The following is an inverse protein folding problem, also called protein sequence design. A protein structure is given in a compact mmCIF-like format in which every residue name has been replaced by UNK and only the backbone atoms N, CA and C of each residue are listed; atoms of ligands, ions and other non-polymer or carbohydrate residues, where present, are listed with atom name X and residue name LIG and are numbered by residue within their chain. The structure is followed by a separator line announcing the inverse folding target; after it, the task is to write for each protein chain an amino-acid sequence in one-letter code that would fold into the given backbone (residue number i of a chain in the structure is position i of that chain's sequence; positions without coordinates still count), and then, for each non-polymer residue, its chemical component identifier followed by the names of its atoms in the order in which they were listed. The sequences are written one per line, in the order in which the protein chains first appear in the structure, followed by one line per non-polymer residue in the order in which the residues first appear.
data_IF_683852029594
#
_entry.id   IF_683852029594
#
_cell.length_a   1.000
_cell.length_b   1.000
_cell.length_c   1.000
_cell.angle_alpha   90.00
_cell.angle_beta   90.00
_cell.angle_gamma   90.00
#
_symmetry.space_group_name_H-M   'P 1'
#
loop_
_entity.id
_entity.type
_entity.pdbx_description
1 polymer ?
#
# COMPACT_ATOMS: atom_id res chain seq x y z
N UNK A 1 -3.56 21.99 10.13
CA UNK A 1 -4.34 21.99 8.43
C UNK A 1 -5.03 20.98 8.17
N UNK A 2 -6.47 21.47 7.34
CA UNK A 2 -7.81 20.35 7.05
C UNK A 2 -7.32 20.96 5.47
N UNK A 3 -7.11 19.72 4.69
CA UNK A 3 -7.51 19.43 3.44
C UNK A 3 -8.66 19.49 2.74
N UNK A 4 -8.94 20.29 1.76
CA UNK A 4 -10.46 20.56 1.21
C UNK A 4 -10.37 19.65 0.04
N UNK A 5 -9.35 19.65 -0.35
CA UNK A 5 -9.80 19.00 -2.00
C UNK A 5 -8.12 18.05 -2.20
N UNK A 6 -8.28 17.05 -3.21
CA UNK A 6 -7.47 15.97 -3.23
C UNK A 6 -5.88 17.06 -3.88
N UNK A 7 -5.28 16.61 -3.78
CA UNK A 7 -3.80 16.97 -4.19
C UNK A 7 -2.67 16.01 -4.43
N UNK A 8 -1.72 16.39 -5.27
CA UNK A 8 -0.34 16.02 -5.38
C UNK A 8 1.25 16.70 -4.45
N UNK A 9 1.49 16.47 -3.99
CA UNK A 9 2.77 16.99 -2.80
C UNK A 9 3.91 16.54 -3.05
N UNK A 10 4.92 17.61 -2.64
CA UNK A 10 6.19 16.86 -3.22
C UNK A 10 6.49 15.79 -1.69
N UNK A 11 6.10 16.38 -0.57
CA UNK A 11 6.85 15.68 1.15
C UNK A 11 5.87 16.67 1.50
N UNK A 12 5.33 16.04 2.83
CA UNK A 12 4.84 17.04 4.02
C UNK A 12 5.46 15.88 5.32
N UNK A 13 5.61 17.20 5.87
CA UNK A 13 6.14 17.36 7.91
C UNK A 13 5.41 17.16 8.68
N UNK A 14 4.70 16.75 9.01
CA UNK A 14 3.63 16.98 10.46
C UNK A 14 4.30 16.80 11.62
N UNK A 15 4.82 18.36 12.02
CA UNK A 15 5.83 17.98 13.40
C UNK A 15 4.64 18.51 14.31
N UNK A 16 5.38 17.72 15.84
CA UNK A 16 4.80 17.42 17.23
C UNK A 16 4.27 18.95 17.29
N UNK A 17 2.08 18.48 17.99
CA UNK A 17 1.33 19.61 18.10
C UNK A 17 0.57 19.71 17.18
N UNK A 18 1.48 19.56 15.73
CA UNK A 18 0.84 19.90 14.75
C UNK A 18 -0.68 18.66 14.26
N UNK A 19 -1.52 19.31 13.71
CA UNK A 19 -2.50 18.27 12.89
C UNK A 19 -2.47 18.62 11.50
N UNK A 20 -2.50 16.93 10.97
CA UNK A 20 -2.66 17.05 9.66
C UNK A 20 -4.25 16.21 9.21
N UNK A 21 -5.00 16.69 8.41
CA UNK A 21 -6.12 15.75 8.16
C UNK A 21 -6.60 15.98 6.64
N UNK A 22 -6.40 14.57 6.13
CA UNK A 22 -7.04 14.68 4.61
C UNK A 22 -8.18 14.10 4.76
N UNK A 23 -9.28 13.73 5.47
CA UNK A 23 -10.36 13.10 5.39
C UNK A 23 -11.14 13.04 3.82
N UNK A 24 -11.45 12.30 3.87
CA UNK A 24 -11.96 12.31 2.11
C UNK A 24 -11.25 12.80 1.10
N UNK A 25 -10.18 12.72 1.41
CA UNK A 25 -9.20 13.29 0.03
C UNK A 25 -8.55 12.34 -0.39
N UNK A 26 -8.05 12.47 -1.64
CA UNK A 26 -6.95 11.67 -2.31
C UNK A 26 -4.97 12.85 -1.90
N UNK A 27 -4.59 12.25 -1.40
CA UNK A 27 -3.26 13.43 -1.37
C UNK A 27 -1.90 11.87 -2.51
N UNK A 28 -1.52 12.89 -2.91
CA UNK A 28 -0.13 11.77 -3.55
C UNK A 28 0.68 12.72 -3.45
N UNK A 29 2.16 11.90 -3.15
CA UNK A 29 3.45 11.83 -2.95
C UNK A 29 4.44 11.58 -4.08
N UNK A 30 5.24 12.21 -4.27
CA UNK A 30 6.59 12.00 -5.04
C UNK A 30 8.05 11.80 -4.69
N UNK A 31 8.28 12.56 -3.66
CA UNK A 31 9.96 12.47 -2.96
C UNK A 31 9.88 10.74 -2.09
N UNK A 32 11.45 10.59 -2.73
CA UNK A 32 11.55 8.92 -2.18
C UNK A 32 11.45 9.33 -0.50
N UNK A 33 10.98 9.93 0.33
CA UNK A 33 10.32 9.92 2.04
C UNK A 33 10.01 11.28 1.80
N UNK A 34 8.45 10.72 1.29
CA UNK A 34 7.94 12.14 1.42
C UNK A 34 6.61 12.38 3.14
N UNK A 35 6.53 11.50 4.00
CA UNK A 35 5.70 11.91 5.00
C UNK A 35 6.92 11.69 6.46
N UNK A 36 7.07 12.85 7.00
CA UNK A 36 7.17 12.56 8.21
C UNK A 36 6.32 12.68 9.16
N UNK A 37 5.83 11.75 9.98
CA UNK A 37 5.03 12.16 10.80
C UNK A 37 5.34 12.07 12.50
N UNK A 38 5.05 13.71 13.18
CA UNK A 38 5.34 13.46 14.71
C UNK A 38 4.40 13.89 15.71
N UNK A 39 3.25 14.11 14.39
CA UNK A 39 2.09 15.20 14.89
C UNK A 39 0.87 14.20 14.88
N UNK A 40 -0.26 14.56 14.34
CA UNK A 40 -1.69 14.19 14.19
C UNK A 40 -1.83 13.49 12.85
N UNK A 41 -1.92 12.69 12.54
CA UNK A 41 -2.49 12.60 10.88
C UNK A 41 -3.77 11.84 10.76
N UNK A 42 -4.94 11.84 10.46
CA UNK A 42 -6.25 12.15 10.39
C UNK A 42 -6.62 11.37 9.05
N UNK A 43 -6.76 10.24 8.54
CA UNK A 43 -6.74 9.96 7.12
C UNK A 43 -8.26 9.32 6.72
N UNK A 44 -9.37 9.66 7.73
CA UNK A 44 -10.46 8.62 7.80
C UNK A 44 -11.25 8.84 5.85
N UNK A 45 -11.49 7.37 5.39
CA UNK A 45 -11.99 7.81 4.37
C UNK A 45 -11.14 8.50 3.50
N UNK A 46 -9.81 8.38 3.74
CA UNK A 46 -8.80 8.95 2.56
C UNK A 46 -8.04 7.93 1.95
N UNK A 47 -7.19 9.10 0.74
CA UNK A 47 -6.27 7.53 -0.06
C UNK A 47 -4.92 8.76 -0.08
N UNK A 48 -3.97 7.93 0.14
CA UNK A 48 -2.77 8.29 0.30
C UNK A 48 -2.10 7.41 -0.87
N UNK A 49 -1.63 8.46 -1.43
CA UNK A 49 -1.03 7.63 -3.02
C UNK A 49 0.70 7.90 -3.23
N UNK A 50 1.35 6.70 -3.18
CA UNK A 50 2.84 6.98 -3.88
C UNK A 50 2.72 6.91 -5.14
N UNK A 51 3.19 7.89 -5.60
CA UNK A 51 3.16 8.36 -7.65
C UNK A 51 4.57 8.91 -7.67
N UNK A 52 5.80 9.00 -7.39
CA UNK A 52 6.79 9.24 -7.66
C UNK A 52 7.54 8.55 -8.53
N UNK A 53 8.29 9.45 -9.09
CA UNK A 53 9.50 8.63 -10.46
C UNK A 53 10.71 8.23 -10.19
N UNK A 54 11.22 7.87 -8.64
CA UNK A 54 12.08 7.24 -8.15
C UNK A 54 11.60 6.02 -7.07
N UNK A 55 12.03 4.91 -6.85
CA UNK A 55 11.77 4.39 -5.44
C UNK A 55 11.33 5.30 -4.53
N UNK A 56 10.24 4.73 -3.75
CA UNK A 56 9.86 5.50 -2.45
C UNK A 56 9.42 4.46 -1.50
N UNK A 57 10.11 5.35 -0.39
CA UNK A 57 9.60 4.70 1.26
C UNK A 57 8.23 4.62 1.45
N UNK A 58 7.43 3.95 2.03
CA UNK A 58 6.29 3.59 2.77
C UNK A 58 6.23 4.02 4.05
N UNK A 59 5.87 5.90 4.32
CA UNK A 59 5.96 5.99 5.82
C UNK A 59 4.96 4.74 6.56
N UNK A 60 5.73 4.41 7.99
CA UNK A 60 5.05 3.37 8.44
C UNK A 60 4.50 4.08 10.07
N UNK A 61 5.80 5.08 10.81
CA UNK A 61 5.39 6.09 11.51
C UNK A 61 4.51 6.49 12.20
N UNK A 62 3.52 5.80 13.14
CA UNK A 62 2.24 6.49 13.55
C UNK A 62 1.41 6.92 12.12
N UNK A 63 1.03 5.98 11.52
CA UNK A 63 0.18 6.07 10.18
C UNK A 63 -0.63 4.92 10.04
N UNK A 64 -1.64 5.14 10.10
CA UNK A 64 -3.14 3.67 9.96
C UNK A 64 -3.61 4.39 8.85
N UNK A 65 -3.34 3.91 7.13
CA UNK A 65 -4.11 4.02 6.11
C UNK A 65 -5.27 3.40 6.19
N UNK A 66 -6.60 4.33 5.65
CA UNK A 66 -7.35 4.18 5.12
C UNK A 66 -7.56 3.89 3.68
N UNK A 67 -7.22 4.55 3.08
CA UNK A 67 -6.87 3.64 1.53
C UNK A 67 -5.33 3.76 1.05
N UNK A 68 -4.63 3.44 0.88
CA UNK A 68 -3.23 2.94 0.09
C UNK A 68 -2.92 2.74 -1.36
N UNK A 69 -2.29 3.73 -2.44
CA UNK A 69 -2.16 3.29 -3.63
C UNK A 69 -0.85 3.17 -3.86
N UNK A 70 -0.04 2.33 -4.90
CA UNK A 70 0.76 2.44 -4.81
C UNK A 70 0.81 2.68 -6.80
N UNK A 71 1.20 4.08 -6.82
CA UNK A 71 1.34 4.11 -9.20
C UNK A 71 2.71 4.66 -8.78
N UNK A 72 3.70 4.09 -8.49
CA UNK A 72 5.14 4.54 -9.02
C UNK A 72 5.65 3.56 -9.86
N UNK A 73 6.11 3.94 -10.76
CA UNK A 73 6.67 2.90 -11.80
C UNK A 73 7.78 2.17 -11.51
N UNK A 74 8.95 3.39 -10.85
CA UNK A 74 9.95 2.63 -10.10
C UNK A 74 9.66 1.74 -8.86
N UNK A 75 8.82 1.72 -7.86
CA UNK A 75 8.06 0.99 -7.34
C UNK A 75 8.13 1.37 -5.76
N UNK A 76 7.66 0.60 -4.99
CA UNK A 76 8.18 0.88 -3.26
C UNK A 76 8.76 0.08 -2.28
N UNK A 77 9.18 0.62 -1.63
CA UNK A 77 9.41 -0.07 -0.44
C UNK A 77 8.99 0.46 1.05
N UNK A 78 8.48 -1.14 1.84
CA UNK A 78 8.22 -0.99 3.32
C UNK A 78 9.17 -0.26 4.24
N UNK A 79 9.38 0.37 5.02
CA UNK A 79 9.93 0.88 6.24
C UNK A 79 9.40 0.05 7.40
N UNK A 80 8.41 -0.58 7.77
CA UNK A 80 8.03 -1.13 8.65
C UNK A 80 7.02 -1.64 8.34
N UNK A 81 6.34 -2.27 9.61
CA UNK A 81 4.69 -2.81 9.33
C UNK A 81 3.14 -1.55 9.43
N UNK A 82 2.70 -2.18 8.79
CA UNK A 82 1.50 -1.17 7.71
C UNK A 82 0.45 -1.60 8.16
N UNK A 83 -1.16 -1.04 8.62
CA UNK A 83 -2.42 -1.17 8.53
C UNK A 83 -3.25 -0.47 7.39
N UNK A 84 -3.59 -1.11 6.60
CA UNK A 84 -4.75 -0.32 5.67
C UNK A 84 -6.63 -0.67 6.20
N UNK A 85 -6.99 0.06 6.16
CA UNK A 85 -8.51 -0.23 6.55
C UNK A 85 -9.55 -0.06 5.94
N UNK A 86 -9.30 0.33 4.60
CA UNK A 86 -9.69 -0.03 3.64
C UNK A 86 -8.84 -0.45 2.13
N UNK A 87 -8.88 -0.14 1.04
CA UNK A 87 -8.10 -0.44 0.33
C UNK A 87 -6.65 -0.40 0.34
N UNK A 88 -6.07 -1.49 -0.02
CA UNK A 88 -4.52 -1.93 -0.88
C UNK A 88 -4.58 -2.14 -2.15
N UNK A 89 -4.40 -0.63 -3.01
CA UNK A 89 -4.18 -1.11 -4.42
C UNK A 89 -2.78 -0.63 -4.90
N UNK A 90 -2.27 -1.71 -5.90
CA UNK A 90 -1.09 -1.74 -6.62
C UNK A 90 -1.56 -1.66 -7.88
N UNK A 91 -1.26 -0.31 -8.71
CA UNK A 91 -1.36 0.21 -9.73
C UNK A 91 -0.61 -0.22 -10.59
N UNK A 92 0.81 0.72 -10.28
CA UNK A 92 1.91 0.86 -11.08
C UNK A 92 3.18 0.58 -10.12
N UNK A 93 4.26 0.16 -10.40
CA UNK A 93 5.33 -0.62 -9.82
C UNK A 93 5.48 -1.81 -9.10
N UNK A 94 6.31 -2.09 -8.63
CA UNK A 94 6.53 -3.59 -7.52
C UNK A 94 6.56 -2.57 -5.74
N UNK A 95 6.11 -3.54 -5.09
CA UNK A 95 6.18 -3.46 -3.58
C UNK A 95 6.65 -4.48 -3.18
N UNK A 96 7.85 -3.59 -3.06
CA UNK A 96 8.82 -4.29 -1.45
C UNK A 96 8.29 -4.46 -0.27
N UNK A 97 8.03 -5.63 0.46
CA UNK A 97 7.51 -5.68 1.68
C UNK A 97 9.06 -5.21 3.08
N UNK A 98 9.95 -5.62 2.29
CA UNK A 98 11.62 -5.78 3.08
C UNK A 98 11.19 -6.29 4.46
N UNK A 99 10.41 -7.55 4.53
CA UNK A 99 10.55 -8.51 5.63
C UNK A 99 8.99 -8.23 6.28
N UNK A 100 8.66 -6.42 6.06
CA UNK A 100 7.46 -6.14 7.16
C UNK A 100 6.15 -6.83 6.45
N UNK A 101 5.13 -6.93 7.11
CA UNK A 101 3.85 -6.92 7.03
C UNK A 101 3.14 -5.73 6.65
N UNK A 102 1.63 -6.20 5.62
CA UNK A 102 0.74 -5.59 5.66
C UNK A 102 -0.37 -5.80 5.85
N UNK A 103 -1.11 -5.07 7.35
CA UNK A 103 -2.49 -5.69 7.90
C UNK A 103 -3.15 -5.24 7.29
N UNK A 104 -4.43 -6.02 6.37
CA UNK A 104 -5.89 -5.42 5.71
C UNK A 104 -7.09 -5.46 7.08
N UNK A 105 -7.81 -4.52 7.61
CA UNK A 105 -8.74 -4.68 8.26
C UNK A 105 -9.74 -5.53 7.85
N UNK A 106 -10.93 -6.29 8.52
CA UNK A 106 -11.70 -6.97 7.83
C UNK A 106 -12.64 -6.57 6.80
N UNK A 107 -12.93 -5.57 6.21
CA UNK A 107 -13.43 -4.73 5.20
C UNK A 107 -12.39 -4.37 4.33
N UNK A 108 -11.16 -4.52 4.79
CA UNK A 108 -9.95 -4.12 3.43
C UNK A 108 -9.78 -4.68 2.47
N UNK A 109 -9.60 -4.77 1.22
CA UNK A 109 -9.09 -5.69 0.41
C UNK A 109 -8.01 -4.99 -0.72
N UNK A 110 -7.43 -6.12 -1.19
CA UNK A 110 -6.57 -5.80 -1.90
C UNK A 110 -6.71 -5.97 -3.47
N UNK A 111 -6.43 -4.96 -4.12
CA UNK A 111 -6.62 -4.50 -6.10
C UNK A 111 -5.03 -4.44 -6.36
N UNK A 112 -4.82 -5.15 -7.66
CA UNK A 112 -3.49 -5.15 -8.78
C UNK A 112 -3.93 -5.13 -9.79
N UNK A 113 -3.01 -4.33 -10.48
CA UNK A 113 -2.95 -4.56 -11.96
C UNK A 113 -2.37 -5.91 -12.51
N UNK A 114 -2.41 -6.28 -13.10
CA UNK A 114 -2.08 -7.59 -13.35
C UNK A 114 -0.64 -7.73 -14.19
N UNK A 115 0.43 -8.15 -13.72
CA UNK A 115 1.57 -7.82 -13.58
C UNK A 115 2.94 -7.08 -12.99
N UNK A 116 1.70 -6.74 -11.97
CA UNK A 116 2.66 -5.98 -10.64
C UNK A 116 3.00 -7.34 -10.12
N UNK A 117 4.23 -7.03 -8.79
CA UNK A 117 4.58 -8.57 -8.07
C UNK A 117 4.70 -7.43 -6.62
N UNK A 118 4.19 -8.31 -5.83
CA UNK A 118 4.86 -7.80 -4.41
C UNK A 118 5.55 -8.58 -3.57
N UNK A 119 6.87 -8.20 -3.61
CA UNK A 119 8.26 -8.67 -3.02
C UNK A 119 8.82 -8.94 -1.41
N UNK A 120 8.71 -10.24 -1.00
CA UNK A 120 9.21 -10.17 0.37
C UNK A 120 10.90 -10.74 0.15
N UNK A 121 12.04 -10.35 0.92
CA UNK A 121 12.82 -10.39 1.26
C UNK A 121 13.42 -11.30 0.30
N UNK A 122 13.58 -10.71 -1.48
CA UNK A 122 13.72 -11.09 -2.55
C UNK A 122 13.42 -12.58 -3.15
N UNK A 123 12.24 -12.59 -2.78
CA UNK A 123 11.58 -14.10 -2.97
C UNK A 123 10.16 -13.04 -4.02
N UNK A 124 9.66 -13.32 -5.45
CA UNK A 124 8.90 -12.78 -5.70
C UNK A 124 7.69 -13.97 -5.31
N UNK A 125 6.49 -12.89 -4.85
CA UNK A 125 5.27 -13.90 -4.23
C UNK A 125 4.36 -13.51 -4.87
N UNK A 126 2.97 -13.95 -6.14
CA UNK A 126 2.06 -13.69 -6.23
C UNK A 126 1.15 -13.66 -5.28
N UNK A 127 0.42 -12.46 -4.58
CA UNK A 127 -0.70 -12.59 -3.80
C UNK A 127 -1.80 -13.15 -4.31
N UNK A 128 -2.74 -14.08 -3.48
CA UNK A 128 -3.73 -14.75 -4.03
C UNK A 128 -4.76 -14.73 -2.49
N UNK A 129 -6.06 -14.37 -2.83
CA UNK A 129 -6.77 -14.60 -1.38
C UNK A 129 -7.45 -15.68 -1.29
N UNK A 130 -7.07 -16.80 -0.40
CA UNK A 130 -7.76 -17.76 0.21
C UNK A 130 -8.94 -17.45 0.85
N UNK A 131 -9.74 -17.29 0.12
CA UNK A 131 -11.13 -17.43 1.11
C UNK A 131 -11.51 -18.63 2.40
N UNK A 132 -10.24 -18.75 3.29
CA UNK A 132 -10.56 -19.90 4.51
C UNK A 132 -10.81 -19.00 5.68
N UNK A 133 -11.99 -18.15 5.62
CA UNK A 133 -12.11 -18.03 7.49
C UNK A 133 -11.04 -17.15 8.06
N UNK A 134 -11.73 -15.37 7.26
CA UNK A 134 -10.65 -14.19 8.15
C UNK A 134 -9.53 -14.16 7.75
N UNK A 135 -9.42 -12.55 6.85
CA UNK A 135 -8.24 -11.77 7.29
C UNK A 135 -7.05 -12.03 6.97
N UNK A 136 -6.04 -12.20 6.58
CA UNK A 136 -4.54 -12.78 5.98
C UNK A 136 -4.52 -12.92 4.68
N UNK A 137 -3.34 -12.34 4.36
CA UNK A 137 -3.19 -12.12 2.57
C UNK A 137 -1.82 -12.93 2.73
N UNK A 138 -1.27 -13.78 2.57
CA UNK A 138 -0.38 -14.66 2.59
C UNK A 138 0.26 -14.49 1.44
N UNK A 139 1.53 -14.05 1.53
CA UNK A 139 2.57 -13.70 0.40
C UNK A 139 3.16 -15.64 0.30
N UNK A 140 2.85 -16.18 -0.69
CA UNK A 140 3.09 -17.36 -0.87
C UNK A 140 3.70 -18.05 -2.28
N UNK A 141 5.23 -18.48 -1.85
CA UNK A 141 5.94 -18.46 -3.03
C UNK A 141 5.39 -19.62 -3.95
N UNK A 142 5.27 -18.82 -5.65
CA UNK A 142 4.88 -19.93 -6.55
C UNK A 142 6.73 -20.15 -6.82
N UNK A 143 6.81 -21.49 -7.17
CA UNK A 143 8.02 -22.21 -7.65
C UNK A 143 7.41 -22.00 -8.94
N UNK A 144 7.49 -21.60 -10.72
CA UNK A 144 7.65 -21.87 -11.19
C UNK A 144 7.68 -20.49 -12.82
N UNK A 145 8.22 -20.69 -13.11
CA UNK A 145 9.30 -19.80 -14.26
C UNK A 145 8.15 -20.07 -15.45
N UNK A 146 6.74 -19.44 -15.78
CA UNK A 146 6.43 -18.56 -16.86
C UNK A 146 5.58 -18.04 -16.77
N UNK A 147 4.99 -16.73 -17.26
CA UNK A 147 3.98 -16.07 -16.83
C UNK A 147 2.82 -16.80 -18.32
N UNK A 148 1.89 -17.14 -17.81
CA UNK A 148 0.56 -17.00 -18.97
C UNK A 148 -0.64 -17.28 -18.01
N UNK A 149 -1.38 -16.42 -17.85
CA UNK A 149 -2.89 -17.16 -17.62
C UNK A 149 -2.63 -18.08 -16.08
N UNK A 150 -3.32 -16.70 -14.95
CA UNK A 150 -4.28 -17.41 -14.23
C UNK A 150 -5.42 -17.24 -14.09
N UNK A 151 -6.62 -18.06 -14.95
CA UNK A 151 -7.73 -18.11 -14.49
C UNK A 151 -8.24 -19.70 -14.21
N UNK A 152 -8.46 -19.92 -13.40
CA UNK A 152 -8.54 -21.42 -12.62
C UNK A 152 -9.28 -21.10 -11.75
N UNK A 153 -10.60 -21.06 -11.55
CA UNK A 153 -11.42 -21.74 -10.98
C UNK A 153 -11.55 -23.30 -10.90
N UNK A 154 -11.68 -24.17 -9.78
CA UNK A 154 -11.84 -25.44 -9.62
C UNK A 154 -12.69 -25.76 -7.69
N UNK A 155 -13.75 -25.45 -7.60
CA UNK A 155 -14.61 -26.50 -6.69
C UNK A 155 -14.54 -27.72 -7.10
N UNK A 156 -14.01 -28.95 -6.02
CA UNK A 156 -14.58 -29.88 -5.64
C UNK A 156 -15.27 -30.66 -5.36
N UNK A 157 -16.38 -31.00 -4.97
CA UNK A 157 -17.22 -31.56 -4.25
C UNK A 157 -16.94 -31.99 -3.02
#
# INVERSE_FOLDING_TARGET
MNVTSSHNLSSVNINTGSTMNISNQTIGFSLTNPITQNGTFTTTNSKIEYNGSSLQNISTTNIIYSGLRINNPAGTSFLGNVTVNDTFSVIQGDVNLNGNTITLSSTGYLTETPGKCIIRDSRIYYLYQEHWNSDSIECRRIRSNTYSNFKSWSYRN
#
